data_IF_462411236415
#
_entry.id   IF_462411236415
#
_cell.length_a   1.000
_cell.length_b   1.000
_cell.length_c   1.000
_cell.angle_alpha   90.00
_cell.angle_beta   90.00
_cell.angle_gamma   90.00
#
_symmetry.space_group_name_H-M   'P 1'
#
loop_
_entity.id
_entity.type
_entity.pdbx_description
1 polymer ?
#
# COMPACT_ATOMS: atom_id res chain seq x y z
N UNK A 1 -23.03 0.33 17.43
CA UNK A 1 -21.64 0.09 18.21
C UNK A 1 -20.59 -0.08 17.24
N UNK A 2 -19.55 0.35 17.83
CA UNK A 2 -18.65 -0.13 17.22
C UNK A 2 -17.25 -1.07 17.43
N UNK A 3 -17.71 -1.61 16.01
CA UNK A 3 -17.01 -3.31 15.94
C UNK A 3 -15.81 -2.47 15.01
N UNK A 4 -14.25 -3.12 15.43
CA UNK A 4 -13.34 -3.05 15.22
C UNK A 4 -13.12 -3.98 14.26
N UNK A 5 -12.03 -4.18 13.03
CA UNK A 5 -12.15 -4.97 12.18
C UNK A 5 -11.12 -5.72 12.91
N UNK A 6 -11.09 -7.28 12.36
CA UNK A 6 -10.09 -8.20 12.52
C UNK A 6 -8.93 -7.47 11.19
N UNK A 7 -7.74 -8.02 11.59
CA UNK A 7 -6.57 -8.11 10.50
C UNK A 7 -7.32 -9.17 9.61
N UNK A 8 -7.91 -9.61 9.24
CA UNK A 8 -8.45 -11.08 8.14
C UNK A 8 -9.36 -9.66 7.32
N UNK A 9 -10.17 -9.82 8.56
CA UNK A 9 -11.35 -8.59 7.74
C UNK A 9 -10.59 -7.41 7.33
N UNK A 10 -10.05 -6.57 7.43
CA UNK A 10 -9.08 -5.21 6.89
C UNK A 10 -8.38 -6.02 5.51
N UNK A 11 -7.92 -6.77 5.75
CA UNK A 11 -7.13 -7.39 4.66
C UNK A 11 -7.90 -7.50 3.36
N UNK A 12 -9.34 -8.35 3.46
CA UNK A 12 -10.42 -8.92 2.91
C UNK A 12 -10.95 -7.61 1.88
N UNK A 13 -11.33 -6.24 3.14
CA UNK A 13 -11.76 -5.71 2.42
C UNK A 13 -10.69 -4.82 1.44
N UNK A 14 -9.46 -4.32 1.79
CA UNK A 14 -8.46 -3.56 1.17
C UNK A 14 -8.52 -4.85 -0.20
N UNK A 15 -8.27 -5.67 -0.17
CA UNK A 15 -8.26 -6.08 -1.36
C UNK A 15 -9.18 -5.80 -2.13
N UNK A 16 -10.77 -5.87 -1.67
CA UNK A 16 -11.57 -5.38 -2.67
C UNK A 16 -11.53 -4.22 -3.10
N UNK A 17 -11.48 -3.21 -2.21
CA UNK A 17 -11.23 -2.09 -2.68
C UNK A 17 -10.13 -1.79 -3.74
N UNK A 18 -9.16 -2.11 -3.73
CA UNK A 18 -7.61 -2.20 -4.81
C UNK A 18 -8.55 -2.58 -5.72
N UNK A 19 -8.79 -4.36 -6.24
CA UNK A 19 -9.14 -4.33 -7.12
C UNK A 19 -10.69 -3.72 -8.13
N UNK A 20 -10.97 -3.36 -7.12
CA UNK A 20 -12.56 -2.70 -7.77
C UNK A 20 -11.64 -1.20 -7.98
N UNK A 21 -10.82 -0.70 -8.05
CA UNK A 21 -10.30 0.07 -8.66
C UNK A 21 -9.05 -0.29 -10.14
N UNK A 22 -8.68 -1.56 -10.49
CA UNK A 22 -8.29 -2.10 -11.47
C UNK A 22 -6.60 -3.09 -10.86
N UNK A 23 -6.44 -2.80 -9.57
CA UNK A 23 -5.31 -3.25 -9.32
C UNK A 23 -5.19 -4.78 -8.98
N UNK A 24 -4.21 -5.22 -9.79
CA UNK A 24 -4.50 -6.99 -9.60
C UNK A 24 -3.31 -7.56 -8.41
N UNK A 25 -3.94 -7.61 -7.06
CA UNK A 25 -3.40 -7.79 -6.27
C UNK A 25 -3.31 -9.21 -5.68
N UNK A 26 -2.32 -9.79 -5.22
CA UNK A 26 -1.72 -10.82 -4.65
C UNK A 26 -1.68 -10.48 -3.68
N UNK A 27 -1.72 -11.43 -2.66
CA UNK A 27 -1.92 -11.41 -1.22
C UNK A 27 -0.39 -12.09 -0.91
N UNK A 28 0.05 -11.53 0.51
CA UNK A 28 0.98 -12.59 1.37
C UNK A 28 2.58 -12.33 0.38
N UNK A 29 2.80 -11.46 -0.66
CA UNK A 29 3.71 -11.32 -1.58
C UNK A 29 5.31 -11.38 -0.72
N UNK A 30 6.25 -12.14 -1.02
CA UNK A 30 7.87 -11.74 -0.60
C UNK A 30 8.16 -10.37 -1.39
N UNK A 31 8.20 -9.54 -0.82
CA UNK A 31 8.60 -8.58 -1.37
C UNK A 31 10.55 -8.15 -0.69
N UNK A 32 11.68 -7.83 -1.52
CA UNK A 32 12.92 -7.69 -1.58
C UNK A 32 13.45 -6.96 -2.53
N UNK A 33 12.77 -5.40 -2.33
CA UNK A 33 13.65 -4.67 -2.73
C UNK A 33 14.53 -3.18 -1.50
N UNK A 34 15.12 -2.65 -2.14
CA UNK A 34 15.59 -1.10 -1.52
C UNK A 34 16.22 -1.63 0.08
N UNK A 35 16.90 -3.10 -0.61
CA UNK A 35 17.39 -3.70 0.98
C UNK A 35 16.37 -3.99 1.94
N UNK A 36 15.51 -4.20 1.76
CA UNK A 36 13.78 -4.31 2.43
C UNK A 36 13.37 -5.79 2.09
N UNK A 37 13.48 -6.39 3.14
CA UNK A 37 12.68 -7.95 2.95
C UNK A 37 11.51 -7.75 4.55
N UNK A 38 10.21 -8.43 3.54
CA UNK A 38 9.10 -8.67 4.16
C UNK A 38 8.29 -9.56 3.72
N UNK A 39 6.97 -10.00 4.26
CA UNK A 39 5.97 -10.82 3.37
C UNK A 39 4.70 -9.37 3.37
N UNK A 40 4.61 -8.74 2.42
CA UNK A 40 3.61 -7.77 2.11
C UNK A 40 2.35 -8.53 2.12
N UNK A 41 1.27 -8.16 2.63
CA UNK A 41 0.07 -8.07 2.91
C UNK A 41 -0.64 -8.26 1.36
N UNK A 42 -0.63 -7.44 0.62
CA UNK A 42 -1.24 -6.58 -0.61
C UNK A 42 -0.84 -6.22 -1.68
N UNK A 43 -0.08 -7.03 -2.75
CA UNK A 43 1.02 -6.12 -3.52
C UNK A 43 0.63 -6.14 -5.29
N UNK A 44 0.18 -5.16 -5.94
CA UNK A 44 0.73 -5.08 -6.92
C UNK A 44 1.74 -5.19 -8.09
N UNK A 45 2.75 -6.24 -8.21
CA UNK A 45 4.20 -5.62 -8.69
C UNK A 45 4.21 -5.12 -9.83
N UNK A 46 2.71 -4.98 -10.61
CA UNK A 46 3.63 -4.43 -11.78
C UNK A 46 2.71 -3.03 -11.73
N UNK A 47 1.90 -2.29 -10.73
CA UNK A 47 1.50 -1.15 -10.13
C UNK A 47 2.51 -0.07 -9.29
N UNK A 48 3.10 -1.45 -8.67
CA UNK A 48 3.79 -0.32 -7.72
C UNK A 48 2.86 -0.13 -6.38
N UNK A 49 1.71 -0.78 -6.15
CA UNK A 49 0.51 -0.79 -5.29
C UNK A 49 0.36 -1.19 -4.37
N UNK A 50 0.48 -1.17 -2.77
CA UNK A 50 -0.26 -2.10 -2.28
C UNK A 50 -0.27 -1.77 -0.93
N UNK A 51 -0.28 -2.52 0.19
CA UNK A 51 -0.77 -2.40 1.36
C UNK A 51 -0.02 -3.31 2.36
N UNK A 52 0.05 -2.98 3.44
CA UNK A 52 0.56 -3.62 4.85
C UNK A 52 -0.15 -3.59 6.12
N UNK A 53 -0.33 -4.42 6.86
CA UNK A 53 -1.32 -4.42 8.10
C UNK A 53 -0.04 -4.72 9.09
N UNK A 54 0.32 -3.76 10.15
CA UNK A 54 1.53 -3.97 11.11
C UNK A 54 1.19 -4.28 12.19
N UNK A 55 0.91 -5.40 12.78
CA UNK A 55 0.56 -5.65 14.06
C UNK A 55 1.43 -5.47 14.99
N UNK A 56 0.95 -5.04 16.32
CA UNK A 56 2.01 -4.69 17.17
C UNK A 56 2.35 -5.96 18.31
N UNK A 57 1.34 -7.06 18.53
CA UNK A 57 1.54 -8.32 18.99
C UNK A 57 2.33 -9.51 18.58
N UNK A 58 2.91 -9.06 17.76
CA UNK A 58 4.13 -10.50 17.77
C UNK A 58 5.45 -9.55 17.26
N UNK A 59 6.68 -10.29 18.08
CA UNK A 59 8.16 -10.47 17.41
C UNK A 59 8.03 -10.92 16.46
N UNK A 60 6.64 -10.71 15.57
CA UNK A 60 6.67 -11.22 14.18
C UNK A 60 8.01 -11.13 12.96
N UNK A 61 9.17 -11.85 12.97
CA UNK A 61 10.40 -11.37 12.37
C UNK A 61 10.27 -10.71 10.73
N UNK A 62 8.83 -11.00 10.35
CA UNK A 62 8.57 -10.73 9.02
C UNK A 62 8.27 -9.50 8.67
N UNK A 63 7.32 -9.03 9.92
CA UNK A 63 6.96 -7.53 10.09
C UNK A 63 7.97 -6.57 9.64
N UNK A 64 7.68 -5.36 9.04
CA UNK A 64 8.49 -4.20 8.89
C UNK A 64 9.23 -3.82 9.91
N UNK A 65 10.35 -3.63 10.37
CA UNK A 65 10.86 -2.63 11.11
C UNK A 65 10.81 -1.29 11.04
N UNK A 66 10.94 -0.59 11.63
CA UNK A 66 11.24 1.09 11.79
C UNK A 66 12.02 1.21 10.66
N UNK A 67 13.40 1.11 10.62
CA UNK A 67 14.10 1.12 9.30
C UNK A 67 13.75 0.63 7.91
N UNK A 68 13.21 -0.30 8.28
CA UNK A 68 12.39 -1.09 6.69
C UNK A 68 11.61 0.36 5.95
N UNK A 69 10.79 0.46 7.25
CA UNK A 69 9.51 1.19 7.09
C UNK A 69 10.15 2.95 6.34
N UNK A 70 10.93 3.37 7.23
CA UNK A 70 11.55 4.81 6.43
C UNK A 70 12.11 4.87 5.32
N UNK A 71 12.97 3.22 4.88
CA UNK A 71 13.57 3.42 3.59
C UNK A 71 12.29 2.96 2.64
N UNK A 72 11.18 2.71 2.80
CA UNK A 72 10.01 2.67 1.66
C UNK A 72 9.65 3.80 1.78
N UNK A 73 9.27 4.17 2.94
CA UNK A 73 8.39 5.57 2.42
C UNK A 73 9.66 6.60 1.74
N UNK A 74 10.90 6.53 2.02
CA UNK A 74 11.81 7.30 1.35
C UNK A 74 11.60 7.25 -0.20
N UNK A 75 11.10 5.51 -1.25
CA UNK A 75 10.99 5.04 -2.40
C UNK A 75 9.63 5.65 -2.28
N UNK A 76 8.57 5.87 -1.52
CA UNK A 76 7.29 5.72 -1.90
C UNK A 76 7.68 7.78 -2.13
N UNK A 77 8.21 8.38 -1.47
CA UNK A 77 8.46 9.76 -1.49
C UNK A 77 9.11 10.21 -3.32
N UNK A 78 9.86 9.23 -3.57
CA UNK A 78 10.69 9.34 -5.03
C UNK A 78 9.97 8.51 -5.98
N UNK A 79 8.58 8.30 -5.82
CA UNK A 79 7.25 7.95 -7.02
C UNK A 79 7.49 6.52 -7.42
N UNK A 80 8.50 5.66 -6.22
CA UNK A 80 9.22 4.26 -7.32
C UNK A 80 8.06 2.98 -6.46
N UNK A 81 7.12 3.44 -5.51
CA UNK A 81 6.34 2.32 -4.92
C UNK A 81 4.97 3.53 -4.22
N UNK A 82 3.89 3.13 -4.35
CA UNK A 82 3.11 3.06 -3.09
C UNK A 82 1.96 2.22 -2.30
N UNK A 83 2.67 2.29 -0.66
CA UNK A 83 1.90 1.42 0.47
C UNK A 83 1.44 2.07 1.32
N UNK A 84 0.21 1.56 0.83
CA UNK A 84 -0.96 1.87 2.42
C UNK A 84 -0.41 1.32 3.55
N UNK A 85 0.26 1.73 4.91
CA UNK A 85 0.32 1.29 5.98
C UNK A 85 -0.77 1.41 6.91
N UNK A 86 -1.06 0.37 7.37
CA UNK A 86 -2.32 0.35 8.66
C UNK A 86 -1.37 -0.22 9.86
N UNK A 87 -1.63 0.48 10.78
CA UNK A 87 -1.15 0.00 12.36
C UNK A 87 -2.23 -0.46 12.87
N UNK A 88 -2.23 -1.25 13.75
CA UNK A 88 -2.87 -2.23 14.33
C UNK A 88 -3.56 -1.43 15.70
N UNK A 89 -2.15 -0.50 15.76
CA UNK A 89 -2.80 0.27 17.57
C UNK A 89 -4.07 0.77 17.95
N UNK A 90 -4.47 1.34 16.59
CA UNK A 90 -5.89 1.87 16.96
C UNK A 90 -6.57 1.10 15.94
N UNK A 91 -7.55 0.47 16.74
CA UNK A 91 -8.70 0.09 16.14
C UNK A 91 -9.60 0.69 15.46
N UNK A 92 -9.65 -0.32 13.71
CA UNK A 92 -10.56 0.86 13.06
C UNK A 92 -11.97 0.26 12.62
N UNK A 93 -12.91 1.05 12.17
CA UNK A 93 -14.28 0.50 11.82
C UNK A 93 -13.75 -0.08 9.93
N UNK A 94 -14.46 -0.58 9.34
CA UNK A 94 -14.94 -1.13 8.11
C UNK A 94 -14.78 0.04 7.42
N UNK A 95 -15.87 1.20 7.91
CA UNK A 95 -16.02 2.50 7.40
C UNK A 95 -15.09 3.42 7.11
N UNK A 96 -14.58 3.67 8.38
CA UNK A 96 -13.05 5.00 8.51
C UNK A 96 -11.97 3.92 7.40
N UNK A 97 -11.53 2.04 7.38
CA UNK A 97 -10.43 1.64 6.47
C UNK A 97 -10.61 2.05 4.85
N UNK A 98 -12.27 2.38 4.85
CA UNK A 98 -12.42 2.39 3.02
C UNK A 98 -12.25 3.58 2.96
N UNK A 99 -12.52 4.51 3.76
CA UNK A 99 -12.27 6.04 3.52
C UNK A 99 -11.10 6.39 3.51
N UNK A 100 -10.44 5.86 4.32
CA UNK A 100 -8.80 6.04 4.15
C UNK A 100 -8.17 5.25 2.96
N UNK A 101 -8.32 4.23 2.91
CA UNK A 101 -8.04 3.18 1.25
C UNK A 101 -8.21 4.27 0.40
N UNK A 102 -9.53 5.02 0.22
CA UNK A 102 -10.41 5.47 -1.15
C UNK A 102 -9.48 6.63 -0.82
N UNK A 103 -9.21 7.15 0.03
CA UNK A 103 -8.54 8.53 -0.05
C UNK A 103 -6.82 8.23 -0.31
N UNK A 104 -6.68 7.27 -0.11
CA UNK A 104 -4.89 6.49 -0.70
C UNK A 104 -5.29 6.51 -2.23
N UNK A 105 -5.50 5.98 -2.43
CA UNK A 105 -5.65 5.61 -3.80
C UNK A 105 -6.69 6.59 -4.88
N UNK A 106 -6.88 7.86 -4.24
CA UNK A 106 -7.56 8.77 -5.15
C UNK A 106 -5.58 9.77 -5.04
N UNK A 107 -5.37 9.74 -3.81
CA UNK A 107 -3.50 10.30 -4.41
C UNK A 107 -2.43 9.69 -5.27
N UNK A 108 -2.81 8.53 -5.04
CA UNK A 108 -2.09 7.68 -5.97
C UNK A 108 -2.25 8.01 -7.53
N UNK A 109 -3.58 7.53 -7.68
CA UNK A 109 -4.22 8.20 -8.92
C UNK A 109 -3.79 9.64 -9.58
N UNK A 110 -3.76 10.52 -8.73
CA UNK A 110 -3.87 11.96 -8.72
C UNK A 110 -2.07 12.30 -8.87
N UNK A 111 -1.32 11.90 -8.37
CA UNK A 111 0.08 11.64 -8.79
C UNK A 111 0.83 11.12 -9.63
N UNK A 112 0.04 9.85 -10.36
CA UNK A 112 0.26 9.14 -11.46
C UNK A 112 -0.10 10.15 -12.57
N UNK A 113 -1.17 10.73 -13.23
CA UNK A 113 -1.72 11.64 -13.88
C UNK A 113 -0.77 12.42 -13.81
N UNK A 114 -0.12 13.57 -12.40
CA UNK A 114 0.48 14.36 -12.69
C UNK A 114 2.01 14.07 -12.83
N UNK A 115 2.92 13.28 -12.96
CA UNK A 115 3.72 12.50 -13.33
C UNK A 115 3.30 12.47 -14.77
N UNK A 116 2.30 11.70 -15.28
CA UNK A 116 2.09 11.61 -17.01
C UNK A 116 2.32 13.25 -17.49
N UNK A 117 1.58 13.84 -17.23
CA UNK A 117 1.34 15.42 -17.75
C UNK A 117 2.73 16.38 -17.58
N UNK A 118 3.60 16.04 -16.26
CA UNK A 118 4.93 16.73 -16.14
C UNK A 118 6.18 15.58 -17.71
N UNK A 119 5.53 14.30 -18.00
CA UNK A 119 6.60 13.55 -18.80
C UNK A 119 7.01 14.74 -19.87
N UNK A 120 8.18 14.33 -20.45
CA UNK A 120 8.52 15.28 -21.42
C UNK A 120 8.24 13.54 -22.58
N UNK A 121 7.80 14.81 -23.91
CA UNK A 121 7.03 13.81 -24.94
C UNK A 121 8.13 12.92 -25.48
N UNK A 122 7.79 11.77 -25.93
CA UNK A 122 9.02 10.82 -26.27
C UNK A 122 9.81 11.42 -27.62
N UNK A 123 11.20 11.45 -27.41
CA UNK A 123 11.70 12.14 -28.69
C UNK A 123 11.41 11.36 -29.88
N UNK A 124 10.77 9.94 -29.99
CA UNK A 124 10.88 9.60 -31.23
C UNK A 124 9.12 10.35 -31.87
N UNK A 125 8.67 11.31 -30.80
CA UNK A 125 7.11 11.54 -31.44
C UNK A 125 7.31 13.48 -31.71
N UNK A 126 8.37 13.61 -31.97
CA UNK A 126 8.35 14.85 -32.22
C UNK A 126 8.26 14.96 -34.26
#
# INVERSE_FOLDING_TARGET
MYDPLSEIEGCDLLVRLFRARGYALARNVRFREYGVEFDIDGWDARARVGFEYLTSEDDDHDDLSLVEYQALMDQQRRGELSLFVIDEVEPISAADLEEKANEFLDEVEAARKTRRAKRPAPRGAA
#
